data_IF_597412736989
#
_entry.id   IF_597412736989
#
_cell.length_a   1.000
_cell.length_b   1.000
_cell.length_c   1.000
_cell.angle_alpha   90.00
_cell.angle_beta   90.00
_cell.angle_gamma   90.00
#
_symmetry.space_group_name_H-M   'P 1'
#
loop_
_entity.id
_entity.type
_entity.pdbx_description
1 polymer ?
#
# COMPACT_ATOMS: atom_id res chain seq x y z
N UNK A 1 22.44 -51.79 76.71
CA UNK A 1 21.57 -52.03 75.01
C UNK A 1 20.81 -51.36 75.44
N UNK A 2 20.19 -51.35 74.11
CA UNK A 2 20.55 -50.82 72.72
C UNK A 2 20.20 -49.45 71.88
N UNK A 3 21.05 -49.03 70.94
CA UNK A 3 20.91 -48.66 69.82
C UNK A 3 19.61 -47.06 69.36
N UNK A 4 19.31 -45.83 68.93
CA UNK A 4 19.95 -45.04 68.14
C UNK A 4 18.83 -45.80 66.63
N UNK A 5 17.99 -45.16 66.25
CA UNK A 5 18.62 -44.26 65.01
C UNK A 5 17.56 -43.35 65.33
N UNK A 6 18.51 -41.79 65.37
CA UNK A 6 18.29 -40.55 64.88
C UNK A 6 17.99 -40.72 63.04
N UNK A 7 16.96 -40.92 62.49
CA UNK A 7 16.47 -40.68 60.88
C UNK A 7 17.63 -39.35 60.26
N UNK A 8 18.43 -39.61 59.60
CA UNK A 8 19.18 -38.44 59.26
C UNK A 8 18.47 -37.26 58.37
N UNK A 9 19.06 -36.41 58.46
CA UNK A 9 18.81 -35.54 57.25
C UNK A 9 18.45 -35.88 55.76
N UNK A 10 16.96 -34.98 56.06
CA UNK A 10 16.75 -34.25 54.78
C UNK A 10 17.47 -33.32 54.00
N UNK A 11 18.96 -33.74 53.85
CA UNK A 11 19.68 -32.74 52.98
C UNK A 11 19.22 -33.19 51.34
N UNK A 12 18.21 -32.55 51.34
CA UNK A 12 18.16 -32.89 49.83
C UNK A 12 18.62 -31.42 49.24
N UNK A 13 19.57 -32.06 48.15
CA UNK A 13 20.71 -31.68 47.34
C UNK A 13 20.44 -30.26 46.97
N UNK A 14 20.88 -29.16 47.76
CA UNK A 14 21.07 -28.05 47.36
C UNK A 14 21.95 -27.60 46.20
N UNK A 15 23.13 -28.57 46.27
CA UNK A 15 23.38 -28.45 44.39
C UNK A 15 22.52 -28.87 42.81
N UNK A 16 21.56 -29.83 43.09
CA UNK A 16 20.58 -30.03 42.54
C UNK A 16 19.85 -28.64 41.72
N UNK A 17 19.28 -27.75 43.25
CA UNK A 17 18.21 -27.06 42.55
C UNK A 17 18.96 -26.12 42.20
N UNK A 18 20.65 -25.49 42.45
CA UNK A 18 20.89 -24.53 41.83
C UNK A 18 21.43 -24.81 40.17
N UNK A 19 21.08 -25.92 40.21
CA UNK A 19 22.02 -25.97 38.22
C UNK A 19 20.70 -25.61 37.91
N UNK A 20 19.19 -26.24 38.09
CA UNK A 20 18.15 -26.00 37.63
C UNK A 20 17.50 -24.74 37.72
N UNK A 21 17.75 -23.87 38.81
CA UNK A 21 17.42 -22.20 38.59
C UNK A 21 18.64 -21.73 37.58
N UNK A 22 19.74 -21.56 36.97
CA UNK A 22 20.80 -21.49 36.25
C UNK A 22 20.50 -21.70 34.91
N UNK A 23 19.60 -22.80 35.02
CA UNK A 23 19.44 -23.67 33.54
C UNK A 23 18.15 -22.60 32.85
N UNK A 24 17.07 -22.56 34.07
CA UNK A 24 15.81 -21.21 33.65
C UNK A 24 16.41 -20.15 33.18
N UNK A 25 17.46 -19.19 34.14
CA UNK A 25 17.75 -18.34 33.53
C UNK A 25 18.20 -17.94 32.26
N UNK A 26 19.21 -18.93 31.62
CA UNK A 26 19.71 -19.06 30.57
C UNK A 26 18.72 -19.34 29.49
N UNK A 27 17.75 -20.49 29.68
CA UNK A 27 16.62 -20.14 28.65
C UNK A 27 16.05 -18.61 28.75
N UNK A 28 15.99 -18.50 29.59
CA UNK A 28 15.17 -16.45 29.93
C UNK A 28 16.07 -15.68 29.27
N UNK A 29 17.36 -15.68 29.04
CA UNK A 29 18.23 -14.88 28.37
C UNK A 29 17.99 -15.55 26.97
N UNK A 30 17.99 -16.48 26.59
CA UNK A 30 17.57 -17.21 24.94
C UNK A 30 16.88 -16.15 24.37
N UNK A 31 15.34 -16.53 25.06
CA UNK A 31 14.38 -16.08 24.98
C UNK A 31 14.66 -14.40 24.73
N UNK A 32 15.03 -13.86 25.72
CA UNK A 32 14.75 -12.74 25.69
C UNK A 32 15.72 -11.64 24.43
N UNK A 33 17.15 -12.82 24.22
CA UNK A 33 17.78 -12.10 22.77
C UNK A 33 17.02 -12.49 21.63
N UNK A 34 16.11 -13.79 21.69
CA UNK A 34 15.15 -13.53 20.37
C UNK A 34 14.01 -12.67 20.43
N UNK A 35 13.65 -12.57 21.32
CA UNK A 35 12.27 -10.84 21.54
C UNK A 35 13.03 -9.64 21.32
N UNK A 36 14.39 -9.43 21.59
CA UNK A 36 15.37 -8.18 20.99
C UNK A 36 15.73 -8.62 19.71
N UNK A 37 15.86 -9.27 18.84
CA UNK A 37 16.09 -9.52 17.53
C UNK A 37 15.10 -9.61 16.99
N UNK A 38 13.49 -9.88 17.28
CA UNK A 38 12.53 -9.75 16.38
C UNK A 38 11.76 -7.95 17.01
N UNK A 39 12.65 -7.57 18.03
CA UNK A 39 11.75 -5.94 17.81
C UNK A 39 12.90 -5.29 17.23
N UNK A 40 13.86 -5.74 16.61
CA UNK A 40 14.89 -5.06 16.63
C UNK A 40 14.82 -4.80 14.81
N UNK A 41 14.14 -6.54 14.72
CA UNK A 41 13.51 -6.45 12.92
C UNK A 41 12.62 -5.87 12.47
N UNK A 42 11.19 -5.84 13.79
CA UNK A 42 10.16 -5.44 13.64
C UNK A 42 10.09 -3.49 13.47
N UNK A 43 11.36 -2.93 14.17
CA UNK A 43 12.11 -1.53 14.56
C UNK A 43 11.89 -1.39 12.78
N UNK A 44 13.10 -1.77 12.36
CA UNK A 44 13.53 -2.04 11.13
C UNK A 44 12.85 -1.63 9.59
N UNK A 45 11.45 -2.27 9.71
CA UNK A 45 10.15 -2.78 9.41
C UNK A 45 9.29 -1.20 9.59
N UNK A 46 9.18 -0.91 10.91
CA UNK A 46 8.32 0.15 11.20
C UNK A 46 9.11 1.71 10.45
N UNK A 47 10.16 1.51 10.35
CA UNK A 47 10.88 2.87 9.86
C UNK A 47 11.62 2.46 8.11
N UNK A 48 10.97 1.60 7.42
CA UNK A 48 10.55 1.43 6.35
C UNK A 48 10.03 3.14 5.68
N UNK A 49 10.46 3.96 5.53
CA UNK A 49 10.12 5.21 5.12
C UNK A 49 9.18 4.69 4.02
N UNK A 50 7.69 5.17 3.66
CA UNK A 50 7.30 5.42 2.22
C UNK A 50 7.95 5.77 1.26
N UNK A 51 8.54 4.64 0.47
CA UNK A 51 9.50 5.43 -0.31
C UNK A 51 8.72 6.32 -1.38
N UNK A 52 9.66 7.18 -2.14
CA UNK A 52 8.62 7.96 -3.39
C UNK A 52 8.15 6.94 -4.21
N UNK A 53 8.89 5.59 -4.49
CA UNK A 53 8.09 4.36 -5.47
C UNK A 53 7.02 3.39 -4.70
N UNK A 54 6.67 4.01 -3.69
CA UNK A 54 5.35 3.38 -2.88
C UNK A 54 4.58 4.33 -2.72
N UNK A 55 4.68 5.44 -2.53
CA UNK A 55 3.72 6.57 -2.83
C UNK A 55 3.12 6.72 -4.51
N UNK A 56 4.03 6.86 -5.24
CA UNK A 56 3.83 6.58 -6.58
C UNK A 56 3.29 5.37 -7.28
N UNK A 57 3.40 4.19 -6.38
CA UNK A 57 2.79 2.79 -6.34
C UNK A 57 1.26 3.38 -6.26
N UNK A 58 1.02 4.09 -5.44
CA UNK A 58 -0.24 3.98 -4.59
C UNK A 58 -0.87 5.19 -5.54
N UNK A 59 -0.62 6.12 -6.19
CA UNK A 59 -0.73 7.26 -6.96
C UNK A 59 -1.49 6.49 -8.17
N UNK A 60 -0.93 5.53 -8.42
CA UNK A 60 -1.04 4.93 -10.11
C UNK A 60 -1.73 3.69 -9.99
N UNK A 61 -2.10 2.79 -8.70
CA UNK A 61 -3.17 1.94 -8.28
C UNK A 61 -4.55 3.28 -8.17
N UNK A 62 -4.30 4.33 -7.74
CA UNK A 62 -5.70 5.01 -7.58
C UNK A 62 -6.15 5.47 -9.00
N UNK A 63 -4.95 6.02 -9.64
CA UNK A 63 -5.50 6.52 -10.97
C UNK A 63 -5.90 5.02 -12.28
N UNK A 64 -5.05 3.90 -12.02
CA UNK A 64 -6.01 3.06 -12.21
C UNK A 64 -7.54 2.77 -12.33
N UNK A 65 -7.86 3.01 -10.89
CA UNK A 65 -8.87 2.33 -10.18
C UNK A 65 -9.95 3.44 -10.94
N UNK A 66 -9.51 4.80 -11.24
CA UNK A 66 -10.30 5.78 -11.28
C UNK A 66 -10.58 5.60 -13.23
N UNK A 67 -9.70 5.65 -13.50
CA UNK A 67 -10.20 5.43 -15.32
C UNK A 67 -10.74 4.29 -15.21
N UNK A 68 -10.63 2.74 -14.56
CA UNK A 68 -11.72 1.51 -15.21
C UNK A 68 -12.70 1.91 -14.12
N UNK A 69 -13.11 2.30 -13.48
CA UNK A 69 -14.48 3.18 -13.30
C UNK A 69 -14.96 3.67 -14.02
N UNK A 70 -14.54 5.09 -14.65
CA UNK A 70 -15.15 6.01 -15.85
C UNK A 70 -15.50 4.96 -17.02
N UNK A 71 -14.28 3.92 -17.66
CA UNK A 71 -14.30 2.89 -18.60
C UNK A 71 -15.52 2.36 -18.31
N UNK A 72 -15.59 1.76 -17.33
CA UNK A 72 -17.14 0.94 -17.21
C UNK A 72 -18.92 1.55 -17.01
N UNK A 73 -18.66 2.93 -16.16
CA UNK A 73 -19.60 4.23 -16.56
C UNK A 73 -19.56 3.97 -18.16
N UNK A 74 -18.70 4.46 -18.66
CA UNK A 74 -18.64 5.04 -20.16
C UNK A 74 -19.10 3.51 -21.41
N UNK A 75 -19.20 2.53 -20.63
CA UNK A 75 -19.46 1.49 -21.07
C UNK A 75 -20.68 1.06 -21.27
N UNK A 76 -21.59 1.33 -19.99
CA UNK A 76 -23.26 1.43 -20.12
C UNK A 76 -23.95 2.38 -20.37
N UNK A 77 -22.73 3.38 -20.90
CA UNK A 77 -23.67 4.80 -21.40
C UNK A 77 -23.81 4.67 -23.30
N UNK A 78 -25.70 4.10 -22.91
CA UNK A 78 -25.47 4.23 -24.36
C UNK A 78 -25.24 5.60 -25.23
N UNK A 79 -24.59 6.02 -26.11
CA UNK A 79 -24.37 6.95 -26.69
C UNK A 79 -25.86 7.30 -27.21
N UNK A 80 -25.93 8.28 -27.06
CA UNK A 80 -27.11 9.66 -27.85
C UNK A 80 -26.62 9.90 -29.36
N UNK A 81 -26.90 8.76 -30.16
CA UNK A 81 -26.87 8.92 -31.48
C UNK A 81 -27.47 10.38 -32.74
N UNK A 82 -26.85 11.35 -32.88
CA UNK A 82 -26.92 12.75 -33.38
C UNK A 82 -28.00 12.09 -34.50
N UNK A 83 -29.52 13.09 -34.49
CA UNK A 83 -30.03 12.54 -35.81
C UNK A 83 -29.37 12.98 -37.09
N UNK A 84 -29.75 12.03 -38.20
CA UNK A 84 -28.60 12.30 -39.12
C UNK A 84 -30.01 13.16 -40.64
N UNK A 85 -30.52 14.20 -39.55
CA UNK A 85 -31.59 15.07 -40.84
C UNK A 85 -30.53 16.17 -41.11
N UNK A 86 -30.94 16.50 -42.54
CA UNK A 86 -30.48 17.29 -43.07
C UNK A 86 -29.58 18.60 -42.53
N UNK A 87 -30.40 19.43 -41.75
CA UNK A 87 -30.35 20.36 -41.10
C UNK A 87 -29.40 20.22 -39.96
N UNK A 88 -28.86 19.46 -39.22
CA UNK A 88 -28.03 18.60 -38.30
C UNK A 88 -26.67 18.51 -38.78
N UNK A 89 -26.88 17.61 -40.09
CA UNK A 89 -25.69 17.41 -40.69
C UNK A 89 -24.70 18.58 -41.68
N UNK A 90 -25.60 19.47 -41.87
CA UNK A 90 -25.15 20.72 -42.39
C UNK A 90 -24.58 21.88 -41.50
N UNK A 91 -25.32 21.93 -40.32
CA UNK A 91 -24.59 22.60 -39.18
C UNK A 91 -23.31 21.83 -38.65
N UNK A 92 -23.22 20.77 -38.41
CA UNK A 92 -22.45 19.81 -37.65
C UNK A 92 -20.99 20.36 -39.31
N UNK A 93 -21.16 19.58 -39.98
CA UNK A 93 -20.07 20.02 -41.32
C UNK A 93 -19.77 21.78 -41.17
N UNK A 94 -20.30 22.69 -41.35
CA UNK A 94 -19.99 23.95 -41.14
C UNK A 94 -19.17 24.24 -39.64
N UNK A 95 -19.50 23.51 -38.91
CA UNK A 95 -18.86 23.96 -37.64
C UNK A 95 -16.98 23.30 -37.77
N UNK A 96 -16.91 21.99 -37.99
CA UNK A 96 -15.70 20.88 -38.36
C UNK A 96 -15.28 22.11 -39.77
N UNK A 97 -15.46 22.55 -40.60
CA UNK A 97 -14.54 23.36 -41.65
C UNK A 97 -14.64 24.77 -40.68
N UNK A 98 -15.18 25.43 -39.91
CA UNK A 98 -14.97 26.55 -38.88
C UNK A 98 -13.35 26.29 -37.96
N UNK A 99 -13.74 24.78 -37.43
CA UNK A 99 -12.74 24.70 -36.70
C UNK A 99 -11.11 24.75 -36.89
N UNK A 100 -11.17 23.56 -38.44
CA UNK A 100 -10.26 23.52 -39.21
C UNK A 100 -9.87 24.76 -39.54
N UNK A 101 -10.87 26.00 -40.03
CA UNK A 101 -9.93 27.27 -40.55
C UNK A 101 -9.15 27.88 -39.45
N UNK A 102 -9.68 27.98 -38.49
CA UNK A 102 -8.99 28.61 -36.96
C UNK A 102 -8.10 27.87 -36.48
N UNK A 103 -7.83 26.43 -36.50
CA UNK A 103 -6.73 25.55 -36.27
C UNK A 103 -5.53 25.81 -37.25
N UNK A 104 -5.75 25.99 -38.72
CA UNK A 104 -5.20 26.67 -39.23
C UNK A 104 -4.30 27.85 -39.74
N UNK A 105 -5.73 28.70 -39.15
CA UNK A 105 -5.23 30.24 -39.27
C UNK A 105 -5.48 30.83 -38.25
N UNK A 106 -5.20 30.55 -36.96
CA UNK A 106 -5.58 30.78 -35.87
C UNK A 106 -5.23 32.96 -36.38
N UNK A 107 -6.39 33.36 -35.38
CA UNK A 107 -6.87 34.38 -35.29
C UNK A 107 -5.39 35.17 -34.60
N UNK A 108 -4.91 36.77 -35.02
CA UNK A 108 -3.56 37.12 -34.64
C UNK A 108 -4.35 37.30 -33.37
N UNK A 109 -2.93 37.22 -32.32
CA UNK A 109 -3.31 37.40 -30.75
C UNK A 109 -4.31 36.11 -29.89
N UNK A 110 -4.43 34.70 -30.27
CA UNK A 110 -5.06 33.65 -29.76
C UNK A 110 -3.83 32.87 -29.58
N UNK A 111 -3.32 32.25 -28.03
CA UNK A 111 -2.76 31.17 -27.92
C UNK A 111 -3.40 29.99 -28.61
N UNK A 112 -2.69 29.03 -29.37
CA UNK A 112 -3.18 27.87 -29.75
C UNK A 112 -3.21 26.91 -28.36
N UNK A 113 -3.01 27.02 -27.11
CA UNK A 113 -3.12 26.01 -26.25
C UNK A 113 -4.23 27.11 -25.40
N UNK A 114 -5.12 28.06 -25.82
CA UNK A 114 -5.93 28.33 -25.58
C UNK A 114 -7.43 28.03 -26.17
N UNK A 115 -7.23 27.16 -27.19
CA UNK A 115 -8.42 26.21 -27.83
C UNK A 115 -8.46 24.69 -27.36
N UNK A 116 -8.04 24.34 -26.04
CA UNK A 116 -8.28 23.04 -25.30
C UNK A 116 -10.15 23.00 -25.06
N UNK A 117 -11.18 22.49 -26.46
CA UNK A 117 -12.46 22.53 -26.12
C UNK A 117 -12.57 21.04 -25.14
#
# INVERSE_FOLDING_TARGET
MNQQDLDPDSTTDVGDVTNTEEELIRECEEMWKDMEECQNKLSLIGTETLTDSNAQLSLLIMQVKCLTAELSQWQKKTPETIPLTEDVLITLGKEEILQMMILSYPPVGCPLNSLQF
#
